data_IF_295382037135
#
_entry.id   IF_295382037135
#
_cell.length_a   1.000
_cell.length_b   1.000
_cell.length_c   1.000
_cell.angle_alpha   90.00
_cell.angle_beta   90.00
_cell.angle_gamma   90.00
#
_symmetry.space_group_name_H-M   'P 1'
#
loop_
_entity.id
_entity.type
_entity.pdbx_description
1 polymer ?
#
# COMPACT_ATOMS: atom_id res chain seq x y z
N UNK A 1 -17.55 72.38 -28.92
CA UNK A 1 -16.95 71.76 -27.30
C UNK A 1 -16.00 71.62 -27.65
N UNK A 2 -14.86 72.42 -27.37
CA UNK A 2 -13.33 71.77 -26.29
C UNK A 2 -12.34 70.86 -26.88
N UNK A 3 -11.27 71.04 -27.01
CA UNK A 3 -10.32 72.03 -27.63
C UNK A 3 -8.69 71.59 -27.96
N UNK A 4 -8.20 71.93 -28.88
CA UNK A 4 -6.89 71.37 -29.03
C UNK A 4 -5.92 71.42 -27.79
N UNK A 5 -5.00 70.10 -27.57
CA UNK A 5 -3.39 70.39 -27.92
C UNK A 5 -2.40 69.42 -28.39
N UNK A 6 -1.87 70.42 -29.20
CA UNK A 6 -0.17 69.37 -30.00
C UNK A 6 0.94 69.55 -28.80
N UNK A 7 1.74 68.78 -28.76
CA UNK A 7 3.08 68.77 -28.61
C UNK A 7 3.96 68.27 -28.87
N UNK A 8 4.41 68.23 -29.57
CA UNK A 8 5.79 67.75 -30.66
C UNK A 8 6.65 68.27 -29.94
N UNK A 9 8.15 67.61 -29.65
CA UNK A 9 9.02 67.74 -28.61
C UNK A 9 10.64 67.01 -29.43
N UNK A 10 11.29 66.98 -30.30
CA UNK A 10 12.56 66.77 -31.43
C UNK A 10 13.61 66.99 -29.89
N UNK A 11 14.13 66.14 -29.79
CA UNK A 11 15.05 65.88 -28.81
C UNK A 11 16.28 65.57 -29.63
N UNK A 12 16.90 65.72 -30.67
CA UNK A 12 18.43 64.95 -30.97
C UNK A 12 19.34 65.00 -29.97
N UNK A 13 19.88 63.75 -29.76
CA UNK A 13 21.13 63.80 -29.38
C UNK A 13 21.52 62.76 -29.32
N UNK A 14 22.79 62.88 -30.43
CA UNK A 14 23.70 61.65 -30.51
C UNK A 14 24.46 61.11 -29.42
N UNK A 15 24.60 59.57 -29.21
CA UNK A 15 26.39 59.43 -29.01
C UNK A 15 25.88 58.10 -28.33
N UNK A 16 26.97 57.43 -28.66
CA UNK A 16 27.76 56.24 -27.94
C UNK A 16 26.92 55.11 -27.62
N UNK A 17 26.97 53.77 -28.48
CA UNK A 17 27.28 52.40 -27.86
C UNK A 17 26.96 52.30 -26.46
N UNK A 18 26.29 51.21 -26.71
CA UNK A 18 26.59 49.61 -25.47
C UNK A 18 25.63 48.86 -26.18
N UNK A 19 26.40 47.29 -26.60
CA UNK A 19 26.35 46.34 -27.29
C UNK A 19 25.53 45.40 -25.92
N UNK A 20 24.14 45.47 -25.19
CA UNK A 20 23.51 44.42 -24.63
C UNK A 20 23.07 43.57 -25.19
N UNK A 21 23.48 42.65 -25.36
CA UNK A 21 22.78 40.76 -26.09
C UNK A 21 21.71 41.36 -24.93
N UNK A 22 20.29 41.34 -25.23
CA UNK A 22 18.82 40.99 -24.89
C UNK A 22 19.22 39.23 -24.70
N UNK A 23 18.84 38.78 -23.96
CA UNK A 23 19.41 37.34 -23.03
C UNK A 23 17.69 37.09 -23.33
N UNK A 24 17.35 36.15 -24.37
CA UNK A 24 16.18 35.23 -25.20
C UNK A 24 16.09 34.31 -23.52
N UNK A 25 14.93 34.82 -22.59
CA UNK A 25 14.90 34.14 -21.82
C UNK A 25 14.40 32.39 -22.53
N UNK A 26 14.92 31.55 -22.91
CA UNK A 26 14.26 30.60 -23.54
C UNK A 26 13.25 29.80 -22.02
N UNK A 27 12.15 29.81 -22.75
CA UNK A 27 10.97 29.04 -21.80
C UNK A 27 11.35 27.56 -21.49
N UNK A 28 12.61 26.95 -20.72
CA UNK A 28 12.36 25.38 -20.52
C UNK A 28 11.03 24.93 -20.27
N UNK A 29 10.11 24.85 -21.18
CA UNK A 29 9.34 23.79 -21.01
C UNK A 29 9.45 22.48 -21.48
N UNK A 30 10.04 21.93 -20.44
CA UNK A 30 10.64 20.68 -20.27
C UNK A 30 9.74 19.60 -20.70
N UNK A 31 9.59 19.38 -22.06
CA UNK A 31 8.33 18.15 -22.18
C UNK A 31 8.81 17.18 -21.45
N UNK A 32 8.12 16.66 -20.54
CA UNK A 32 7.66 15.34 -19.77
C UNK A 32 7.18 14.16 -20.62
N UNK A 33 8.59 14.05 -21.08
CA UNK A 33 8.94 12.84 -21.87
C UNK A 33 8.23 11.65 -20.76
N UNK A 34 7.20 11.07 -20.98
CA UNK A 34 6.54 10.08 -20.99
C UNK A 34 7.54 8.83 -21.07
N UNK A 35 7.92 8.80 -18.66
CA UNK A 35 8.66 8.12 -19.30
C UNK A 35 8.33 6.60 -19.21
N UNK A 36 8.67 5.47 -19.36
CA UNK A 36 8.31 4.30 -19.63
C UNK A 36 7.52 3.67 -18.78
N UNK A 37 6.59 2.81 -18.32
CA UNK A 37 5.37 2.46 -17.80
C UNK A 37 5.70 1.38 -16.31
N UNK A 38 5.52 1.58 -15.50
CA UNK A 38 6.21 0.66 -14.06
C UNK A 38 6.47 -0.47 -14.27
N UNK A 39 4.85 -1.37 -15.30
CA UNK A 39 5.19 -2.54 -15.42
C UNK A 39 6.28 -2.97 -16.61
N UNK A 40 6.86 -2.18 -17.38
CA UNK A 40 7.48 -2.76 -17.98
C UNK A 40 8.65 -2.35 -18.17
N UNK A 41 9.43 -1.41 -17.28
CA UNK A 41 10.56 -1.02 -16.25
C UNK A 41 11.06 -2.62 -15.57
N UNK A 42 10.32 -3.23 -14.58
CA UNK A 42 9.52 -4.13 -13.76
C UNK A 42 10.32 -5.34 -14.74
N UNK A 43 9.03 -5.67 -15.90
CA UNK A 43 9.58 -6.32 -16.79
C UNK A 43 10.95 -6.73 -17.62
N UNK A 44 11.17 -5.83 -17.74
CA UNK A 44 12.57 -5.48 -18.50
C UNK A 44 14.00 -5.88 -17.08
N UNK A 45 13.95 -5.59 -16.02
CA UNK A 45 14.92 -5.71 -15.00
C UNK A 45 15.02 -6.54 -13.85
N UNK A 46 13.89 -7.06 -14.05
CA UNK A 46 13.26 -8.07 -12.64
C UNK A 46 12.61 -9.41 -13.02
N UNK A 47 13.15 -10.55 -11.79
CA UNK A 47 12.45 -11.79 -11.83
C UNK A 47 10.80 -11.27 -11.41
N UNK A 48 10.48 -11.68 -12.68
CA UNK A 48 8.24 -11.69 -11.90
C UNK A 48 7.54 -12.23 -11.53
N UNK A 49 8.70 -13.17 -11.12
CA UNK A 49 7.89 -14.32 -10.15
C UNK A 49 8.28 -14.02 -8.50
N UNK A 50 9.65 -13.44 -8.58
CA UNK A 50 10.41 -12.96 -7.13
C UNK A 50 10.14 -11.49 -7.28
N UNK A 51 9.73 -10.63 -7.67
CA UNK A 51 9.35 -8.96 -7.74
C UNK A 51 8.74 -8.63 -8.00
N UNK A 52 7.63 -8.08 -7.62
CA UNK A 52 6.38 -7.35 -8.00
C UNK A 52 5.96 -6.04 -7.52
N UNK A 53 5.96 -5.31 -8.40
CA UNK A 53 5.38 -3.94 -8.44
C UNK A 53 4.32 -3.46 -8.51
N UNK A 54 3.16 -2.76 -7.97
CA UNK A 54 1.46 -2.30 -7.94
C UNK A 54 1.37 -1.44 -7.05
N UNK A 55 -0.32 -1.32 -7.67
CA UNK A 55 -0.94 -0.27 -6.89
C UNK A 55 -2.21 -0.77 -6.36
N UNK A 56 -3.05 -0.39 -5.30
CA UNK A 56 -4.62 -0.77 -5.00
C UNK A 56 -5.51 0.35 -6.05
N UNK A 57 -6.31 -0.38 -6.45
CA UNK A 57 -7.67 0.20 -6.99
C UNK A 57 -8.94 0.07 -5.96
N UNK A 58 -9.13 1.06 -5.43
CA UNK A 58 -10.94 0.80 -5.16
C UNK A 58 -11.99 0.62 -6.05
N UNK A 59 -13.18 0.04 -5.57
CA UNK A 59 -14.28 -0.62 -6.69
C UNK A 59 -14.87 0.46 -7.87
N UNK A 60 -14.74 1.79 -6.57
CA UNK A 60 -15.15 3.14 -7.66
C UNK A 60 -14.33 3.78 -8.44
N UNK A 61 -13.36 3.14 -8.84
CA UNK A 61 -11.94 3.11 -9.64
C UNK A 61 -12.31 2.81 -11.30
N UNK A 62 -13.13 1.38 -10.92
CA UNK A 62 -13.09 0.64 -12.09
C UNK A 62 -14.14 1.59 -13.12
N UNK A 63 -13.50 1.33 -14.52
CA UNK A 63 -14.34 1.80 -15.54
C UNK A 63 -14.10 3.80 -15.55
N UNK A 64 -12.92 3.87 -14.80
CA UNK A 64 -12.32 5.30 -15.42
C UNK A 64 -11.62 5.72 -15.53
N UNK A 65 -11.01 7.05 -15.37
CA UNK A 65 -9.62 7.21 -16.06
C UNK A 65 -8.28 7.15 -15.16
N UNK A 66 -8.59 6.71 -13.75
CA UNK A 66 -7.92 6.06 -12.43
C UNK A 66 -7.59 4.43 -12.97
N UNK A 67 -8.61 3.96 -13.14
CA UNK A 67 -8.70 2.24 -13.93
C UNK A 67 -7.82 2.44 -15.33
N UNK A 68 -7.67 3.67 -16.09
CA UNK A 68 -6.69 3.55 -17.44
C UNK A 68 -5.31 3.82 -16.54
N UNK A 69 -5.29 5.07 -16.13
CA UNK A 69 -4.06 4.94 -15.58
C UNK A 69 -3.22 3.56 -14.83
N UNK A 70 -4.13 3.44 -14.15
CA UNK A 70 -3.25 2.21 -13.45
C UNK A 70 -2.89 1.12 -14.78
N UNK A 71 -4.20 0.76 -15.62
CA UNK A 71 -3.82 -0.16 -16.67
C UNK A 71 -2.62 0.21 -17.37
N UNK A 72 -2.28 1.60 -17.68
CA UNK A 72 -1.07 2.09 -18.76
C UNK A 72 0.49 1.31 -17.29
N UNK A 73 0.53 1.70 -15.89
CA UNK A 73 1.45 1.62 -15.42
C UNK A 73 1.51 0.58 -14.60
N UNK A 74 0.45 -0.51 -14.40
CA UNK A 74 0.50 -1.46 -13.34
C UNK A 74 -0.08 -2.99 -14.10
N UNK A 75 0.19 -3.81 -13.74
CA UNK A 75 -0.16 -5.40 -13.82
C UNK A 75 -0.28 -6.25 -12.45
N UNK A 76 -0.25 -5.64 -11.53
CA UNK A 76 -0.69 -6.01 -10.06
C UNK A 76 -1.30 -5.04 -8.73
N UNK A 77 -2.16 -5.20 -8.47
CA UNK A 77 -3.77 -5.12 -7.97
C UNK A 77 -4.02 -5.35 -6.46
N UNK A 78 -4.37 -4.65 -5.74
CA UNK A 78 -4.90 -5.18 -4.03
C UNK A 78 -6.17 -4.13 -4.50
N UNK A 79 -7.48 -5.06 -4.04
CA UNK A 79 -8.83 -4.46 -3.90
C UNK A 79 -9.06 -3.92 -3.20
N UNK A 80 -8.69 -2.39 -2.55
CA UNK A 80 -9.03 -1.56 -1.17
C UNK A 80 -9.60 -2.11 -0.36
N UNK A 81 -10.91 -2.66 -1.01
CA UNK A 81 -12.00 -2.74 0.00
C UNK A 81 -13.24 -3.81 -0.02
N UNK A 82 -13.08 -4.46 -1.29
CA UNK A 82 -13.88 -5.22 -2.10
C UNK A 82 -14.00 -6.19 -1.45
N UNK A 83 -12.88 -6.96 -0.79
CA UNK A 83 -12.94 -8.23 0.38
C UNK A 83 -13.00 -8.43 1.64
N UNK A 84 -13.12 -7.15 2.35
CA UNK A 84 -13.57 -7.37 3.61
C UNK A 84 -14.27 -7.30 4.13
N UNK A 85 -14.56 -7.85 4.92
CA UNK A 85 -15.61 -8.75 5.99
C UNK A 85 -17.05 -8.01 6.09
N UNK A 86 -16.99 -6.20 6.14
CA UNK A 86 -18.00 -5.63 6.00
C UNK A 86 -18.35 -4.97 4.91
N UNK A 87 -18.26 -5.66 3.30
CA UNK A 87 -18.10 -5.70 2.34
C UNK A 87 -19.25 -6.75 1.65
N UNK A 88 -18.00 -8.00 2.03
CA UNK A 88 -18.67 -9.21 1.23
C UNK A 88 -19.80 -10.18 2.21
N UNK A 89 -19.84 -9.42 3.70
CA UNK A 89 -20.67 -10.10 4.49
C UNK A 89 -21.01 -8.97 5.31
N UNK A 90 -21.96 -8.42 4.97
CA UNK A 90 -21.84 -7.05 5.98
C UNK A 90 -23.08 -7.63 7.13
N UNK A 91 -23.87 -8.33 7.10
CA UNK A 91 -24.52 -8.81 8.19
C UNK A 91 -25.01 -10.40 8.11
N UNK A 92 -25.21 -10.95 9.55
CA UNK A 92 -25.25 -12.64 9.59
C UNK A 92 -26.23 -12.61 8.71
N UNK A 93 -25.66 -13.88 7.54
CA UNK A 93 -26.24 -14.46 6.51
C UNK A 93 -26.66 -13.64 5.47
N UNK A 94 -25.93 -12.11 5.34
CA UNK A 94 -26.18 -11.38 4.10
C UNK A 94 -25.16 -11.95 3.13
N UNK A 95 -24.71 -12.44 2.26
CA UNK A 95 -23.25 -12.19 1.27
C UNK A 95 -23.86 -11.38 0.14
N UNK A 96 -22.54 -10.24 0.11
CA UNK A 96 -22.62 -9.42 -1.09
C UNK A 96 -21.18 -9.80 -1.95
N UNK A 97 -21.45 -10.22 -3.45
CA UNK A 97 -19.65 -11.21 -3.93
C UNK A 97 -19.67 -9.89 -4.97
N UNK A 98 -20.53 -9.05 -5.23
CA UNK A 98 -21.03 -7.88 -6.36
C UNK A 98 -19.36 -7.13 -6.52
N UNK A 99 -18.45 -7.02 -5.92
CA UNK A 99 -17.32 -6.02 -5.74
C UNK A 99 -16.29 -7.21 -5.84
N UNK A 100 -16.21 -8.19 -5.46
CA UNK A 100 -15.28 -9.53 -5.21
C UNK A 100 -15.29 -9.77 -6.94
N UNK A 101 -16.66 -10.11 -7.56
CA UNK A 101 -16.59 -10.55 -8.58
C UNK A 101 -16.36 -9.84 -9.59
N UNK A 102 -17.09 -8.27 -9.35
CA UNK A 102 -15.72 -7.69 -10.32
C UNK A 102 -14.39 -7.36 -10.51
N UNK A 103 -14.19 -7.57 -9.31
CA UNK A 103 -12.13 -7.48 -8.97
C UNK A 103 -12.11 -8.94 -9.75
N UNK A 104 -12.13 -9.98 -9.63
CA UNK A 104 -11.86 -11.72 -10.37
C UNK A 104 -12.11 -11.32 -11.88
N UNK A 105 -13.02 -10.65 -12.16
CA UNK A 105 -13.15 -10.56 -13.91
C UNK A 105 -12.59 -9.34 -13.95
N UNK A 106 -12.31 -8.27 -13.64
CA UNK A 106 -11.26 -7.29 -13.67
C UNK A 106 -9.81 -7.79 -13.92
N UNK A 107 -9.30 -8.77 -12.85
CA UNK A 107 -8.34 -9.06 -13.03
C UNK A 107 -7.86 -10.10 -14.30
N UNK A 108 -8.61 -11.20 -14.59
CA UNK A 108 -8.62 -11.71 -15.40
C UNK A 108 -8.74 -11.45 -16.62
N UNK A 109 -9.33 -10.20 -16.96
CA UNK A 109 -10.07 -9.91 -18.44
C UNK A 109 -8.52 -8.98 -18.58
N UNK A 110 -7.65 -8.29 -17.63
CA UNK A 110 -6.35 -7.80 -17.95
C UNK A 110 -5.05 -7.99 -17.64
N UNK A 111 -5.70 -9.49 -17.56
CA UNK A 111 -4.07 -10.30 -16.96
C UNK A 111 -3.22 -9.72 -15.83
N UNK A 112 -3.57 -9.03 -14.51
CA UNK A 112 -3.72 -8.64 -13.51
C UNK A 112 -3.52 -10.04 -12.24
N UNK A 113 -2.04 -9.45 -11.65
CA UNK A 113 -1.86 -10.19 -10.45
C UNK A 113 -2.71 -10.05 -9.36
N UNK A 114 -3.36 -10.44 -8.14
CA UNK A 114 -4.04 -9.65 -6.96
C UNK A 114 -3.93 -10.48 -5.99
N UNK A 115 -4.04 -9.45 -5.02
CA UNK A 115 -3.84 -9.88 -3.93
C UNK A 115 -5.06 -9.10 -2.80
N UNK A 116 -5.84 -10.63 -1.92
CA UNK A 116 -6.85 -10.33 -1.16
C UNK A 116 -6.14 -9.93 -0.32
N UNK A 117 -6.82 -8.57 0.30
CA UNK A 117 -6.50 -7.74 1.55
C UNK A 117 -7.72 -7.48 2.46
N UNK A 118 -7.45 -7.70 3.95
CA UNK A 118 -8.40 -7.70 4.81
C UNK A 118 -9.20 -9.08 5.34
N UNK A 119 -9.04 -10.07 4.65
CA UNK A 119 -10.06 -11.06 5.57
C UNK A 119 -10.28 -11.75 6.82
N UNK A 120 -9.47 -11.25 7.60
CA UNK A 120 -9.88 -10.75 9.36
C UNK A 120 -8.97 -9.73 10.01
N UNK A 121 -9.40 -8.90 11.21
CA UNK A 121 -9.03 -8.32 12.11
C UNK A 121 -9.96 -7.20 12.75
N UNK A 122 -9.05 -6.53 13.16
CA UNK A 122 -9.49 -4.80 13.44
C UNK A 122 -10.91 -4.23 12.81
N UNK A 123 -10.64 -4.25 11.38
CA UNK A 123 -11.23 -3.99 10.31
C UNK A 123 -12.83 -5.08 9.69
N UNK A 124 -13.01 -4.84 10.92
CA UNK A 124 -13.99 -5.91 11.16
C UNK A 124 -15.51 -5.12 10.86
N UNK A 125 -17.05 -5.75 10.67
CA UNK A 125 -18.11 -5.50 10.56
C UNK A 125 -18.56 -4.40 11.78
N UNK A 126 -19.87 -3.82 11.88
CA UNK A 126 -20.71 -2.96 12.69
C UNK A 126 -21.05 -3.95 13.64
N UNK A 127 -21.62 -5.17 13.03
CA UNK A 127 -22.30 -5.95 13.63
C UNK A 127 -21.46 -6.72 14.81
N UNK A 128 -20.16 -7.26 14.05
CA UNK A 128 -19.28 -8.10 15.06
C UNK A 128 -18.71 -7.20 16.52
N UNK A 129 -18.91 -6.22 16.32
CA UNK A 129 -18.33 -4.98 17.10
C UNK A 129 -19.48 -4.93 17.96
N UNK A 130 -20.89 -4.92 17.91
CA UNK A 130 -22.05 -5.03 18.41
C UNK A 130 -22.69 -6.29 18.82
N UNK A 131 -21.81 -7.14 18.68
CA UNK A 131 -22.17 -8.43 18.88
C UNK A 131 -22.34 -8.94 20.49
N UNK A 132 -23.42 -9.47 21.03
CA UNK A 132 -23.68 -9.79 21.87
C UNK A 132 -23.88 -11.06 21.90
N UNK A 133 -23.35 -12.19 21.26
CA UNK A 133 -23.66 -13.70 20.80
C UNK A 133 -22.26 -14.04 21.80
N UNK A 134 -22.57 -15.54 22.42
CA UNK A 134 -21.77 -15.97 22.55
C UNK A 134 -20.77 -16.48 22.04
N UNK A 135 -19.27 -16.65 22.86
CA UNK A 135 -17.89 -16.96 21.73
C UNK A 135 -18.27 -18.13 20.65
N UNK A 136 -18.75 -19.15 21.05
CA UNK A 136 -19.05 -20.19 20.15
C UNK A 136 -19.90 -19.82 18.53
N UNK A 137 -20.85 -19.09 18.83
CA UNK A 137 -21.56 -18.44 17.93
C UNK A 137 -20.84 -17.43 16.89
N UNK A 138 -20.36 -16.63 18.46
CA UNK A 138 -19.31 -15.40 16.88
C UNK A 138 -18.72 -16.04 16.23
N UNK A 139 -17.48 -17.21 16.63
CA UNK A 139 -16.75 -17.81 16.15
C UNK A 139 -17.28 -18.58 15.38
N UNK A 140 -18.23 -19.19 14.46
CA UNK A 140 -18.83 -19.78 13.84
C UNK A 140 -19.15 -18.79 12.46
N UNK A 141 -19.66 -17.96 12.81
CA UNK A 141 -20.08 -16.37 11.49
C UNK A 141 -18.48 -16.36 11.18
N UNK A 142 -17.16 -15.76 12.08
CA UNK A 142 -16.02 -15.50 11.05
C UNK A 142 -15.95 -16.38 10.35
N UNK A 143 -15.84 -17.84 10.70
CA UNK A 143 -15.43 -19.15 10.06
C UNK A 143 -16.11 -19.28 8.93
N UNK A 144 -17.75 -19.10 9.34
CA UNK A 144 -18.27 -19.17 7.50
C UNK A 144 -17.52 -17.84 6.32
N UNK A 145 -17.61 -16.95 7.09
CA UNK A 145 -16.88 -15.78 6.00
C UNK A 145 -15.44 -16.29 5.50
N UNK A 146 -14.80 -16.56 6.16
CA UNK A 146 -13.53 -17.17 5.82
C UNK A 146 -13.20 -18.39 4.87
N UNK A 147 -14.60 -19.18 4.83
CA UNK A 147 -14.53 -20.22 4.62
C UNK A 147 -14.97 -20.12 2.99
N UNK A 148 -16.06 -19.38 2.70
CA UNK A 148 -16.61 -19.02 1.58
C UNK A 148 -15.83 -18.14 0.74
N UNK A 149 -14.99 -17.47 1.23
CA UNK A 149 -14.12 -16.70 0.88
C UNK A 149 -13.00 -17.23 0.10
N UNK A 150 -12.56 -18.01 1.04
CA UNK A 150 -11.33 -18.84 0.23
C UNK A 150 -11.83 -19.75 -0.93
N UNK A 151 -12.44 -19.89 -0.37
CA UNK A 151 -13.79 -21.29 -1.70
C UNK A 151 -13.63 -20.46 -2.86
N UNK A 152 -13.95 -18.98 -2.59
CA UNK A 152 -14.22 -18.42 -4.36
C UNK A 152 -13.18 -17.80 -4.64
N UNK A 153 -11.80 -17.20 -3.91
CA UNK A 153 -10.52 -17.37 -4.62
C UNK A 153 -9.15 -18.46 -4.80
N UNK A 154 -10.16 -19.78 -4.39
CA UNK A 154 -9.06 -20.71 -4.42
C UNK A 154 -8.19 -21.11 -5.90
N UNK A 155 -9.10 -21.12 -7.11
CA UNK A 155 -9.14 -21.57 -8.18
C UNK A 155 -9.35 -20.31 -8.98
N UNK A 156 -9.24 -19.20 -8.66
CA UNK A 156 -8.41 -17.80 -9.49
C UNK A 156 -7.37 -17.74 -9.51
N UNK A 157 -6.58 -17.90 -11.01
CA UNK A 157 -5.29 -18.28 -11.00
C UNK A 157 -4.83 -16.52 -10.97
N UNK A 158 -5.44 -15.64 -11.16
CA UNK A 158 -4.74 -14.05 -10.94
C UNK A 158 -4.75 -13.86 -9.29
N UNK A 159 -5.64 -14.83 -8.28
CA UNK A 159 -5.25 -14.13 -6.98
C UNK A 159 -3.72 -14.96 -6.15
N UNK A 160 -2.95 -14.53 -5.99
CA UNK A 160 -1.42 -15.23 -5.75
C UNK A 160 -1.76 -14.89 -3.69
N UNK A 161 -2.09 -14.10 -3.17
CA UNK A 161 -2.05 -13.85 -2.18
C UNK A 161 -3.24 -13.52 -1.19
N UNK A 162 -2.97 -14.06 -0.28
CA UNK A 162 -4.12 -13.28 0.70
C UNK A 162 -4.20 -12.77 2.36
N UNK A 163 -4.32 -11.98 2.56
CA UNK A 163 -3.63 -11.52 4.16
C UNK A 163 -4.62 -12.10 5.01
N UNK A 164 -4.35 -13.54 5.12
CA UNK A 164 -5.17 -14.36 6.00
C UNK A 164 -5.41 -13.54 7.65
N UNK A 165 -4.70 -12.72 8.36
CA UNK A 165 -4.73 -11.86 9.35
C UNK A 165 -4.27 -10.89 8.66
N UNK A 166 -4.95 -9.62 9.40
CA UNK A 166 -4.63 -8.17 9.75
C UNK A 166 -4.66 -7.52 11.27
N UNK A 167 -3.23 -6.69 11.50
CA UNK A 167 -3.29 -5.98 11.90
C UNK A 167 -4.17 -6.29 13.63
N UNK A 168 -2.77 -7.90 14.04
CA UNK A 168 -3.41 -8.08 15.15
C UNK A 168 -2.52 -7.81 16.29
N UNK A 169 -1.43 -7.45 16.50
CA UNK A 169 -0.89 -7.11 17.51
C UNK A 169 -0.43 -5.09 17.12
N UNK A 170 -0.24 -4.71 18.52
CA UNK A 170 -0.40 -3.15 19.15
C UNK A 170 1.41 -3.06 18.56
N UNK A 171 1.91 -1.65 18.66
CA UNK A 171 2.94 -1.39 18.85
C UNK A 171 3.88 -1.74 19.97
N UNK A 172 2.85 -1.51 21.11
CA UNK A 172 3.75 -2.18 22.44
C UNK A 172 3.75 -4.09 22.74
N UNK A 173 3.73 -4.89 21.61
CA UNK A 173 3.71 -6.08 21.25
C UNK A 173 2.57 -7.05 22.29
N UNK A 174 1.67 -5.78 22.62
CA UNK A 174 0.26 -6.78 23.24
C UNK A 174 -0.81 -6.77 21.45
N UNK A 175 -1.58 -7.80 21.50
CA UNK A 175 -2.41 -7.84 20.61
C UNK A 175 -3.66 -6.67 20.64
N UNK A 176 -4.20 -6.10 19.61
CA UNK A 176 -5.65 -5.76 19.53
C UNK A 176 -6.55 -6.51 20.27
N UNK A 177 -7.22 -5.35 20.61
CA UNK A 177 -8.69 -5.78 21.63
C UNK A 177 -9.84 -5.16 21.36
N UNK A 178 -10.59 -6.12 21.73
CA UNK A 178 -12.13 -5.45 21.37
C UNK A 178 -12.03 -4.30 22.52
N UNK A 179 -13.05 -2.71 22.14
CA UNK A 179 -13.26 -1.97 22.85
C UNK A 179 -14.78 -1.57 22.58
N UNK A 180 -14.96 -0.46 23.85
CA UNK A 180 -16.82 -0.11 23.72
C UNK A 180 -17.04 0.69 22.68
N UNK A 181 -17.91 0.34 21.38
CA UNK A 181 -18.36 1.84 20.64
C UNK A 181 -17.59 1.64 19.13
N UNK A 182 -18.38 1.27 18.19
CA UNK A 182 -17.81 1.13 16.56
C UNK A 182 -17.18 1.70 16.01
N UNK A 183 -17.03 3.24 16.69
CA UNK A 183 -16.01 4.01 16.18
C UNK A 183 -14.39 4.07 16.66
N UNK A 184 -13.91 2.87 17.23
CA UNK A 184 -12.37 3.10 17.85
C UNK A 184 -11.79 2.12 16.93
N UNK A 185 -10.61 2.20 16.83
CA UNK A 185 -9.80 0.91 16.24
C UNK A 185 -9.73 -0.11 17.18
N UNK A 186 -10.90 -1.44 16.88
CA UNK A 186 -10.99 -2.60 17.79
C UNK A 186 -10.89 -3.80 17.14
N UNK A 187 -10.41 -4.96 17.54
CA UNK A 187 -10.65 -6.01 17.21
C UNK A 187 -11.74 -7.29 17.52
N UNK A 188 -13.10 -7.16 17.32
CA UNK A 188 -13.71 -8.33 18.36
C UNK A 188 -13.59 -8.94 18.35
N UNK A 189 -12.99 -10.09 17.02
CA UNK A 189 -13.10 -11.43 17.66
C UNK A 189 -11.93 -11.70 18.60
N UNK A 190 -11.42 -11.05 19.29
CA UNK A 190 -10.69 -11.60 20.74
C UNK A 190 -11.14 -11.80 21.57
N UNK A 191 -12.76 -11.32 21.63
CA UNK A 191 -13.61 -12.31 22.53
C UNK A 191 -14.15 -13.70 22.32
N UNK A 192 -13.23 -14.42 21.53
CA UNK A 192 -13.68 -15.91 21.41
C UNK A 192 -12.37 -16.51 22.23
N UNK A 193 -11.46 -15.76 22.71
CA UNK A 193 -10.99 -16.27 23.44
C UNK A 193 -9.36 -16.56 23.08
N UNK A 194 -8.49 -16.97 24.16
CA UNK A 194 -7.46 -17.99 23.62
C UNK A 194 -7.20 -19.40 24.11
N UNK A 195 -6.18 -19.40 23.11
CA UNK A 195 -5.82 -20.92 23.62
C UNK A 195 -5.05 -21.28 24.38
N UNK A 196 -4.44 -22.49 24.86
CA UNK A 196 -3.68 -22.93 26.04
C UNK A 196 -2.13 -22.10 25.97
N UNK A 197 -1.79 -22.06 25.14
CA UNK A 197 -0.48 -21.14 25.09
C UNK A 197 -0.41 -19.85 24.68
N UNK A 198 -1.67 -18.91 24.84
CA UNK A 198 -1.81 -18.03 25.11
C UNK A 198 -2.10 -17.01 23.50
N UNK A 199 -2.21 -17.72 22.37
CA UNK A 199 -2.54 -16.83 21.01
C UNK A 199 -4.11 -17.24 20.86
N UNK A 200 -4.53 -15.69 20.34
CA UNK A 200 -6.13 -15.70 20.00
C UNK A 200 -6.69 -16.44 19.27
N UNK A 201 -7.50 -17.64 19.46
CA UNK A 201 -8.29 -18.51 18.65
C UNK A 201 -8.36 -18.26 17.63
N UNK A 202 -9.15 -17.26 16.99
CA UNK A 202 -9.17 -16.35 15.75
C UNK A 202 -8.10 -16.43 14.44
N UNK A 203 -7.39 -15.87 15.06
CA UNK A 203 -5.67 -16.20 14.95
C UNK A 203 -5.54 -17.78 13.82
N UNK A 204 -5.16 -18.34 14.82
CA UNK A 204 -5.22 -20.29 14.70
C UNK A 204 -5.86 -20.57 13.65
N UNK A 205 -7.41 -20.35 14.39
CA UNK A 205 -8.65 -21.17 13.14
C UNK A 205 -8.63 -20.39 11.49
N UNK A 206 -8.31 -18.83 11.44
CA UNK A 206 -8.10 -18.60 10.57
C UNK A 206 -7.24 -18.98 9.41
N UNK A 207 -5.93 -19.29 9.78
CA UNK A 207 -5.06 -20.23 9.29
C UNK A 207 -5.58 -21.91 8.86
N UNK A 208 -5.93 -21.76 9.88
CA UNK A 208 -6.39 -23.49 9.93
C UNK A 208 -7.60 -23.56 8.31
N UNK A 209 -8.31 -22.71 8.58
CA UNK A 209 -9.49 -22.81 7.16
C UNK A 209 -8.94 -22.09 6.16
N UNK A 210 -7.60 -21.22 5.82
CA UNK A 210 -7.18 -21.06 4.86
C UNK A 210 -6.20 -21.95 4.20
N UNK A 211 -5.95 -22.96 5.13
CA UNK A 211 -4.48 -23.75 4.65
C UNK A 211 -5.50 -25.31 4.07
N UNK A 212 -7.10 -25.29 4.67
CA UNK A 212 -7.58 -26.16 4.40
C UNK A 212 -8.82 -25.69 3.34
N UNK A 213 -8.92 -24.55 2.73
CA UNK A 213 -9.90 -23.96 1.80
C UNK A 213 -9.30 -23.03 0.92
N UNK A 214 -8.13 -22.25 1.03
CA UNK A 214 -7.37 -22.15 -0.03
C UNK A 214 -6.03 -22.29 -0.43
N UNK A 215 -5.80 -23.64 -0.62
CA UNK A 215 -4.52 -24.66 -0.76
C UNK A 215 -3.54 -23.69 -1.50
N UNK A 216 -3.97 -23.65 -2.78
CA UNK A 216 -3.45 -22.81 -4.19
C UNK A 216 -2.92 -21.48 -3.60
N UNK A 217 -3.76 -20.78 -2.92
CA UNK A 217 -3.39 -19.22 -2.44
C UNK A 217 -2.01 -19.24 -1.56
N UNK A 218 -1.08 -18.26 -1.72
CA UNK A 218 -0.15 -17.85 -0.51
C UNK A 218 -0.49 -17.00 0.64
N UNK A 219 -0.57 -18.02 1.67
CA UNK A 219 -0.92 -17.18 2.84
C UNK A 219 0.07 -16.57 4.12
N UNK A 220 -0.45 -15.21 4.13
CA UNK A 220 0.42 -13.60 4.44
C UNK A 220 -0.28 -13.54 6.03
N UNK A 221 0.52 -12.74 6.73
CA UNK A 221 0.40 -12.01 7.99
C UNK A 221 1.00 -10.78 7.62
N UNK A 222 -0.16 -9.76 7.68
CA UNK A 222 -0.09 -8.48 6.94
C UNK A 222 -0.27 -7.92 8.53
N UNK A 223 0.64 -6.76 8.79
CA UNK A 223 0.71 -6.01 10.06
C UNK A 223 0.95 -4.69 9.65
N UNK A 224 0.12 -3.17 9.96
CA UNK A 224 0.36 -2.26 10.47
C UNK A 224 1.32 -1.86 11.57
N UNK A 225 1.86 -0.54 11.90
CA UNK A 225 2.55 0.23 12.84
C UNK A 225 4.32 0.12 11.87
N UNK A 226 5.02 0.86 12.87
CA UNK A 226 6.22 1.12 12.15
C UNK A 226 7.23 0.12 12.64
N UNK A 227 8.78 0.85 12.83
CA UNK A 227 9.73 -0.25 13.23
C UNK A 227 10.20 -0.25 14.70
N UNK A 228 8.88 -0.68 15.48
CA UNK A 228 9.15 -0.62 17.20
C UNK A 228 9.31 -2.62 16.93
N UNK A 229 10.54 -2.75 17.90
CA UNK A 229 11.17 -4.17 18.02
C UNK A 229 10.07 -4.86 18.67
N UNK A 230 9.37 -4.60 19.79
CA UNK A 230 8.58 -5.34 20.42
C UNK A 230 7.21 -5.88 19.77
N UNK A 231 6.69 -5.46 18.69
CA UNK A 231 5.50 -5.87 18.00
C UNK A 231 6.23 -6.11 17.20
N UNK A 232 7.52 -6.55 16.53
CA UNK A 232 8.02 -7.31 15.18
C UNK A 232 8.41 -8.29 15.70
N UNK A 233 9.01 -8.36 17.09
CA UNK A 233 9.05 -9.92 17.75
C UNK A 233 7.90 -10.67 18.26
N UNK A 234 6.88 -9.81 18.75
CA UNK A 234 5.69 -10.73 18.65
C UNK A 234 5.33 -11.21 17.24
N UNK A 235 4.98 -10.41 16.09
CA UNK A 235 4.33 -11.02 15.16
C UNK A 235 5.39 -12.13 14.57
N UNK A 236 7.07 -12.10 14.53
CA UNK A 236 8.05 -12.81 14.63
C UNK A 236 7.11 -14.61 15.60
N UNK A 237 7.53 -14.20 16.64
CA UNK A 237 7.34 -15.70 17.41
C UNK A 237 5.62 -16.36 17.26
N UNK A 238 4.56 -15.14 16.87
CA UNK A 238 3.12 -15.57 16.09
C UNK A 238 3.54 -16.61 15.37
N UNK A 239 4.09 -15.93 14.24
CA UNK A 239 4.30 -16.60 13.06
C UNK A 239 4.92 -18.22 12.63
N UNK A 240 5.96 -18.17 13.91
CA UNK A 240 6.77 -19.49 14.16
C UNK A 240 5.89 -20.57 14.97
N UNK A 241 5.03 -19.59 15.63
CA UNK A 241 3.68 -20.66 16.19
C UNK A 241 3.01 -21.44 15.63
N UNK A 242 2.44 -20.34 14.82
CA UNK A 242 1.62 -21.10 13.53
C UNK A 242 2.33 -22.17 12.49
N UNK A 243 3.80 -22.07 12.34
CA UNK A 243 4.11 -22.82 11.44
C UNK A 243 4.47 -24.15 12.37
N UNK A 244 4.52 -24.18 13.47
CA UNK A 244 5.46 -25.35 14.85
C UNK A 244 4.08 -26.39 14.82
N UNK A 245 2.74 -25.33 14.69
CA UNK A 245 1.22 -26.05 14.99
C UNK A 245 1.15 -27.14 13.66
N UNK A 246 2.23 -26.82 12.42
CA UNK A 246 1.63 -27.15 11.29
C UNK A 246 1.01 -26.65 10.27
N UNK A 247 0.90 -25.27 10.46
CA UNK A 247 -0.19 -24.12 9.82
C UNK A 247 0.80 -23.81 8.83
N UNK A 248 0.05 -23.26 7.37
CA UNK A 248 0.98 -22.50 6.68
C UNK A 248 0.68 -21.30 6.83
N UNK A 249 2.32 -20.69 6.40
CA UNK A 249 1.87 -18.84 6.55
C UNK A 249 3.53 -18.65 5.46
N UNK A 250 3.37 -18.17 4.41
CA UNK A 250 3.89 -18.63 3.37
C UNK A 250 4.09 -17.06 3.26
N UNK A 251 3.94 -15.87 4.06
CA UNK A 251 4.37 -14.75 3.81
C UNK A 251 4.17 -13.32 5.48
N UNK A 252 5.28 -12.91 4.86
CA UNK A 252 4.96 -11.18 6.14
C UNK A 252 4.92 -10.08 5.44
N UNK A 253 3.31 -9.46 5.74
CA UNK A 253 3.47 -8.31 5.23
C UNK A 253 3.56 -7.27 6.25
N UNK A 254 4.33 -5.68 5.48
CA UNK A 254 3.96 -4.16 6.16
C UNK A 254 3.35 -4.09 5.48
N UNK A 255 2.53 -2.86 6.02
CA UNK A 255 1.57 -2.24 5.30
C UNK A 255 2.71 -1.00 4.92
N UNK A 256 3.71 -0.24 5.75
CA UNK A 256 3.89 0.91 5.53
C UNK A 256 3.30 2.53 5.06
N UNK A 257 2.62 2.31 5.69
CA UNK A 257 1.98 3.56 5.77
C UNK A 257 3.12 4.68 6.72
N UNK A 258 3.48 5.37 5.92
CA UNK A 258 4.49 6.79 6.41
C UNK A 258 4.05 8.00 6.41
N UNK A 259 4.50 8.58 6.97
CA UNK A 259 4.66 9.96 7.25
C UNK A 259 5.79 10.71 7.35
N UNK A 260 5.43 12.20 7.13
CA UNK A 260 6.78 13.42 6.81
C UNK A 260 7.17 13.67 8.27
N UNK A 261 5.79 13.28 9.11
CA UNK A 261 6.30 13.52 10.93
C UNK A 261 6.45 12.97 11.57
N UNK A 262 6.95 11.12 10.79
CA UNK A 262 7.42 10.22 12.07
C UNK A 262 8.63 9.62 10.83
N UNK A 263 9.60 10.18 11.16
CA UNK A 263 10.68 9.60 9.89
C UNK A 263 10.79 8.35 10.39
N UNK A 264 10.92 7.42 9.59
CA UNK A 264 10.89 6.24 9.39
C UNK A 264 11.39 5.73 7.59
N UNK A 265 11.32 5.81 6.70
CA UNK A 265 12.09 5.75 5.44
C UNK A 265 13.22 6.43 5.23
N UNK A 266 13.17 7.82 5.97
CA UNK A 266 14.52 8.37 5.49
C UNK A 266 15.65 8.85 7.09
N UNK A 267 15.34 7.35 7.58
CA UNK A 267 16.42 6.75 8.41
C UNK A 267 16.79 6.10 8.63
N UNK A 268 18.18 6.30 8.99
CA UNK A 268 19.01 4.92 8.58
C UNK A 268 18.78 3.46 9.74
N UNK A 269 18.79 3.75 10.69
CA UNK A 269 18.18 2.49 11.63
C UNK A 269 17.40 1.77 11.33
N UNK A 270 16.41 2.35 11.24
CA UNK A 270 15.14 2.21 10.50
C UNK A 270 15.04 1.30 9.21
N UNK A 271 15.49 1.95 8.57
CA UNK A 271 15.82 1.04 7.11
C UNK A 271 16.65 -0.10 7.55
N UNK A 272 17.61 0.13 8.11
CA UNK A 272 18.80 -1.42 8.94
C UNK A 272 17.92 -2.24 9.60
N UNK A 273 16.65 -1.96 10.36
CA UNK A 273 15.83 -2.55 11.28
C UNK A 273 14.98 -3.43 10.09
N UNK A 274 14.39 -2.64 9.17
CA UNK A 274 13.54 -3.04 8.04
C UNK A 274 14.45 -4.22 7.41
N UNK A 275 15.47 -4.20 7.08
CA UNK A 275 16.35 -5.16 6.10
C UNK A 275 15.99 -6.29 6.94
N UNK A 276 16.79 -6.23 8.24
CA UNK A 276 16.40 -7.20 9.46
C UNK A 276 15.40 -8.33 9.44
N UNK A 277 14.37 -7.43 8.83
CA UNK A 277 12.67 -8.15 8.80
C UNK A 277 12.70 -9.37 7.76
N UNK A 278 13.26 -8.82 6.62
CA UNK A 278 13.18 -8.87 5.16
C UNK A 278 14.25 -10.16 5.32
N UNK A 279 15.32 -9.90 6.12
CA UNK A 279 16.52 -11.08 5.89
C UNK A 279 15.56 -12.23 6.90
N UNK A 280 15.18 -11.63 8.27
CA UNK A 280 14.19 -12.74 9.13
C UNK A 280 13.67 -13.85 8.12
N UNK A 281 12.64 -13.01 7.36
CA UNK A 281 11.30 -13.55 6.96
C UNK A 281 11.77 -14.54 5.68
N UNK A 282 12.97 -14.23 4.48
CA UNK A 282 13.37 -15.20 4.15
C UNK A 282 14.24 -16.11 4.56
N UNK A 283 14.82 -16.23 5.85
CA UNK A 283 15.43 -17.19 6.62
C UNK A 283 15.07 -17.95 7.21
N UNK A 284 13.09 -17.49 7.17
CA UNK A 284 11.90 -18.77 7.89
C UNK A 284 11.13 -19.20 6.56
N UNK A 285 11.81 -19.11 4.89
CA UNK A 285 10.53 -19.81 4.11
C UNK A 285 9.50 -18.54 4.03
N UNK A 286 9.66 -17.47 4.01
CA UNK A 286 8.45 -16.39 3.99
C UNK A 286 8.82 -15.44 2.63
N UNK A 287 7.90 -15.37 2.06
CA UNK A 287 7.64 -14.01 1.13
C UNK A 287 7.95 -12.87 2.10
N UNK A 288 8.50 -11.36 1.35
CA UNK A 288 7.62 -10.34 2.17
C UNK A 288 7.35 -9.29 1.24
N UNK A 289 6.66 -9.00 2.03
CA UNK A 289 5.63 -7.41 1.22
C UNK A 289 5.22 -6.55 2.31
N UNK A 290 5.87 -5.53 1.26
CA UNK A 290 5.36 -3.92 0.96
C UNK A 290 4.20 -3.99 0.95
N UNK A 291 3.08 -3.74 1.67
CA UNK A 291 1.59 -4.24 0.52
C UNK A 291 0.19 -2.98 0.57
N UNK A 292 0.83 -1.69 1.50
CA UNK A 292 -0.28 -0.52 1.61
C UNK A 292 0.52 0.71 1.58
N UNK A 293 2.26 0.85 0.98
CA UNK A 293 3.16 1.67 0.89
C UNK A 293 2.42 3.06 0.56
N UNK A 294 2.38 4.23 1.54
CA UNK A 294 2.05 5.66 1.36
C UNK A 294 3.10 6.53 2.03
N UNK A 295 3.28 7.75 1.37
CA UNK A 295 3.72 8.42 2.43
C UNK A 295 2.87 9.66 2.47
N UNK A 296 2.29 10.03 3.24
CA UNK A 296 1.15 11.39 3.89
C UNK A 296 2.31 12.54 4.74
N UNK A 297 2.35 13.40 3.81
CA UNK A 297 2.81 14.41 3.58
C UNK A 297 1.74 15.41 4.29
N UNK A 298 2.80 16.39 5.45
CA UNK A 298 1.95 17.20 6.31
C UNK A 298 1.65 18.71 5.84
N UNK A 299 0.16 19.07 5.63
CA UNK A 299 0.18 20.84 5.86
C UNK A 299 -0.54 20.64 4.62
N UNK A 300 -0.91 21.54 4.15
CA UNK A 300 -2.03 21.57 2.95
C UNK A 300 -1.49 22.25 1.31
N UNK A 301 -0.08 23.07 1.66
CA UNK A 301 0.59 23.03 0.52
C UNK A 301 2.16 22.50 0.71
N UNK A 302 2.51 21.26 0.26
CA UNK A 302 3.35 20.81 0.85
C UNK A 302 4.70 21.53 -0.41
N UNK A 303 5.67 21.85 0.35
CA UNK A 303 6.74 22.50 -0.61
C UNK A 303 7.67 21.13 -1.51
N UNK A 304 8.23 22.05 -2.72
CA UNK A 304 9.28 21.07 -2.79
C UNK A 304 9.98 20.32 -2.82
N UNK A 305 11.03 20.75 -1.65
CA UNK A 305 11.77 19.98 -0.55
C UNK A 305 10.41 19.04 0.38
N UNK A 306 9.06 19.17 0.35
CA UNK A 306 8.47 17.97 0.60
C UNK A 306 8.11 17.13 -0.35
N UNK A 307 8.13 17.76 -1.41
CA UNK A 307 7.82 15.94 -2.40
C UNK A 307 8.97 15.74 -2.21
N UNK A 308 10.04 16.35 -1.97
CA UNK A 308 11.36 15.40 -2.93
C UNK A 308 11.82 14.02 -1.48
N UNK A 309 11.44 15.29 -0.45
CA UNK A 309 11.40 14.03 1.09
C UNK A 309 10.39 12.77 0.54
N UNK A 310 8.93 12.98 0.23
CA UNK A 310 8.42 12.18 0.05
C UNK A 310 8.60 10.91 -1.10
N UNK A 311 9.48 11.43 -1.75
CA UNK A 311 10.17 10.74 -3.15
C UNK A 311 10.89 9.73 -2.90
N UNK A 312 11.91 10.38 -2.34
CA UNK A 312 12.77 9.45 -1.52
C UNK A 312 12.52 8.52 -0.59
N UNK A 313 11.43 8.96 0.51
CA UNK A 313 11.28 7.73 1.39
C UNK A 313 10.48 6.88 0.84
N UNK A 314 9.36 6.69 -0.01
CA UNK A 314 8.92 5.58 -1.01
C UNK A 314 10.06 5.57 -1.61
N UNK A 315 11.38 5.74 -2.50
CA UNK A 315 12.82 5.03 -3.23
C UNK A 315 13.31 4.21 -2.00
N UNK A 316 13.71 4.86 -0.54
CA UNK A 316 14.26 4.26 0.14
C UNK A 316 13.38 2.62 0.89
N UNK A 317 12.57 2.27 0.94
CA UNK A 317 11.51 1.22 0.85
C UNK A 317 11.84 0.60 -0.39
N UNK A 318 11.43 0.88 -1.25
CA UNK A 318 11.96 0.36 -2.64
C UNK A 318 13.25 -0.88 -3.14
N UNK A 319 14.28 0.29 -1.88
CA UNK A 319 15.73 0.13 -2.43
C UNK A 319 16.16 -1.34 -1.30
N UNK A 320 15.65 -1.23 -0.16
CA UNK A 320 15.52 -2.06 0.91
C UNK A 320 14.98 -3.54 0.30
N UNK A 321 13.97 -3.60 -0.63
CA UNK A 321 13.57 -4.78 -1.31
C UNK A 321 14.29 -5.00 -1.98
N UNK A 322 14.86 -4.11 -3.18
CA UNK A 322 15.71 -4.06 -3.94
C UNK A 322 16.89 -5.04 -3.98
N UNK A 323 17.87 -4.69 -2.56
CA UNK A 323 18.79 -5.22 -2.13
C UNK A 323 18.36 -6.73 -1.78
N UNK A 324 17.09 -7.31 -1.79
CA UNK A 324 16.84 -8.69 -0.81
C UNK A 324 16.27 -9.17 -1.70
N UNK A 325 15.85 -8.79 -2.87
CA UNK A 325 14.91 -9.44 -4.07
C UNK A 325 15.75 -10.87 -4.40
N UNK A 326 17.00 -11.32 -4.31
CA UNK A 326 17.67 -12.42 -4.49
C UNK A 326 17.52 -13.34 -2.94
N UNK A 327 17.15 -13.04 -2.03
CA UNK A 327 17.06 -14.14 -1.45
C UNK A 327 15.82 -14.53 -1.17
N UNK A 328 14.37 -14.09 -1.98
CA UNK A 328 13.29 -14.64 -1.84
C UNK A 328 12.43 -13.42 -2.71
N UNK A 329 11.11 -13.94 -2.08
CA UNK A 329 10.12 -12.79 -3.01
C UNK A 329 9.91 -11.61 -2.76
N UNK A 330 9.69 -10.74 -3.25
CA UNK A 330 9.05 -9.11 -2.22
C UNK A 330 8.34 -8.30 -3.58
N UNK A 331 7.26 -7.86 -2.85
CA UNK A 331 6.57 -7.29 -3.26
C UNK A 331 5.98 -5.76 -2.33
N UNK A 332 6.33 -4.64 -4.01
CA UNK A 332 5.43 -3.53 -3.56
C UNK A 332 4.39 -3.06 -3.89
N UNK A 333 3.62 -2.72 -2.97
CA UNK A 333 2.62 -2.09 -3.46
C UNK A 333 2.02 -0.68 -2.64
N UNK A 334 1.70 0.17 -3.67
CA UNK A 334 0.74 1.67 -3.46
C UNK A 334 -0.47 1.43 -2.80
N UNK A 335 -0.46 1.87 -1.63
CA UNK A 335 -2.32 1.89 -1.42
C UNK A 335 -3.19 2.43 -1.88
N UNK A 336 -2.52 3.53 -3.07
CA UNK A 336 -3.11 4.09 -3.93
C UNK A 336 -2.54 4.52 -5.13
N UNK A 337 -2.66 4.82 -6.29
CA UNK A 337 -2.81 5.78 -7.24
C UNK A 337 -2.33 7.41 -6.79
N UNK A 338 -3.34 7.93 -6.93
CA UNK A 338 -3.23 9.31 -7.09
C UNK A 338 -3.80 10.24 -5.66
N UNK A 339 -3.77 11.13 -5.46
CA UNK A 339 -4.27 11.95 -4.49
C UNK A 339 -5.71 12.42 -4.51
N UNK A 340 -6.23 12.03 -3.21
CA UNK A 340 -7.74 12.01 -3.70
C UNK A 340 -8.28 13.74 -3.94
N UNK A 341 -8.90 14.14 -4.36
CA UNK A 341 -9.27 15.74 -5.18
C UNK A 341 -10.40 16.50 -4.33
N UNK A 342 -10.96 15.27 -2.70
CA UNK A 342 -12.01 16.21 -1.54
C UNK A 342 -11.65 17.60 -1.23
N UNK A 343 -11.37 18.54 -1.43
CA UNK A 343 -10.99 19.37 -0.38
C UNK A 343 -11.08 19.86 0.79
N UNK A 344 -12.14 18.99 1.81
CA UNK A 344 -12.01 18.40 2.87
C UNK A 344 -10.97 17.48 3.56
N UNK A 345 -10.49 16.49 2.45
CA UNK A 345 -9.97 15.51 3.26
C UNK A 345 -8.83 15.28 2.01
N UNK A 346 -8.18 16.30 1.60
CA UNK A 346 -7.11 16.26 0.35
C UNK A 346 -5.67 15.88 0.74
N UNK A 347 -5.49 14.49 0.86
CA UNK A 347 -4.52 13.67 1.46
C UNK A 347 -2.96 13.70 0.30
N UNK A 348 -2.02 14.51 -0.08
CA UNK A 348 -0.89 14.57 -0.35
C UNK A 348 0.21 13.43 0.13
N UNK A 349 -0.52 12.14 -0.33
CA UNK A 349 -0.40 10.78 0.27
C UNK A 349 0.72 9.91 -1.03
N UNK A 350 -0.08 9.72 -2.13
CA UNK A 350 0.05 9.14 -3.49
C UNK A 350 1.05 9.35 -3.92
N UNK A 351 1.59 9.03 -5.39
CA UNK A 351 2.51 9.39 -6.62
C UNK A 351 2.48 10.20 -7.53
N UNK A 352 0.59 9.91 -7.80
CA UNK A 352 0.08 10.49 -8.82
C UNK A 352 -0.68 11.94 -8.04
N UNK A 353 -1.03 13.28 -8.06
CA UNK A 353 -1.91 14.47 -8.31
C UNK A 353 -2.84 13.91 -8.24
N UNK A 354 -3.68 14.85 -8.18
CA UNK A 354 -5.16 14.70 -8.29
C UNK A 354 -5.60 14.67 -9.70
N UNK A 355 -4.73 15.38 -10.12
CA UNK A 355 -5.07 15.49 -12.17
C UNK A 355 -4.71 14.35 -12.12
N UNK A 356 -3.93 13.47 -11.57
CA UNK A 356 -3.58 12.18 -12.47
C UNK A 356 -2.17 12.30 -13.07
N UNK A 357 -1.42 13.30 -12.57
CA UNK A 357 -0.52 13.79 -12.89
C UNK A 357 1.04 13.50 -12.09
N UNK A 358 2.30 12.59 -12.59
CA UNK A 358 2.97 12.02 -11.94
C UNK A 358 3.60 13.16 -11.18
N UNK A 359 3.90 12.73 -9.76
CA UNK A 359 4.62 13.58 -8.82
C UNK A 359 6.47 13.11 -8.62
N UNK A 360 6.63 14.38 -7.64
CA UNK A 360 8.19 13.81 -7.94
C UNK A 360 8.63 12.57 -7.38
N UNK A 361 7.43 11.71 -6.49
CA UNK A 361 7.55 9.95 -6.47
C UNK A 361 8.01 9.35 -7.16
N UNK A 362 7.29 9.22 -8.71
CA UNK A 362 6.74 8.42 -9.92
C UNK A 362 8.29 8.46 -10.65
N UNK A 363 9.00 9.73 -10.34
CA UNK A 363 10.22 10.32 -11.53
C UNK A 363 11.67 9.48 -10.77
N UNK A 364 11.65 9.50 -9.19
CA UNK A 364 12.43 8.52 -8.70
C UNK A 364 12.28 7.07 -8.70
N UNK A 365 10.87 6.80 -8.34
CA UNK A 365 10.71 5.56 -8.35
C UNK A 365 11.49 4.95 -9.56
N UNK A 366 10.60 5.58 -10.81
CA UNK A 366 11.26 4.83 -11.99
C UNK A 366 12.40 5.07 -11.94
N UNK A 367 13.47 5.55 -12.37
CA UNK A 367 14.71 5.71 -11.70
C UNK A 367 15.21 4.48 -10.95
N UNK A 368 15.00 4.43 -9.78
CA UNK A 368 15.65 3.40 -8.94
C UNK A 368 15.27 1.98 -9.57
N UNK A 369 13.96 1.94 -9.79
CA UNK A 369 13.94 0.64 -10.91
C UNK A 369 14.90 0.28 -11.70
N UNK A 370 15.23 1.41 -12.63
CA UNK A 370 15.83 0.92 -13.85
C UNK A 370 17.75 0.89 -13.75
N UNK A 371 17.76 1.73 -12.45
CA UNK A 371 19.35 1.76 -12.29
C UNK A 371 19.54 0.04 -11.05
N UNK A 372 18.46 -0.38 -10.62
CA UNK A 372 18.59 -1.37 -9.33
C UNK A 372 19.33 -0.51 -8.05
N UNK A 373 18.90 0.51 -7.94
CA UNK A 373 20.02 0.95 -7.06
C UNK A 373 19.78 0.42 -5.57
N UNK A 374 20.79 0.55 -4.68
CA UNK A 374 20.11 0.06 -3.40
C UNK A 374 20.94 1.22 -2.13
N UNK A 375 20.99 2.33 -2.52
CA UNK A 375 21.80 3.29 -1.28
C UNK A 375 20.93 3.81 -1.46
N UNK A 376 20.22 4.23 0.43
CA UNK A 376 19.23 5.18 0.47
C UNK A 376 19.89 6.88 0.67
N UNK A 377 19.12 7.01 0.46
CA UNK A 377 18.73 8.84 0.89
C UNK A 377 18.71 9.30 2.16
N UNK A 378 19.49 9.59 3.01
CA UNK A 378 18.58 10.26 4.34
C UNK A 378 19.22 11.44 4.08
N UNK A 379 17.88 12.20 5.28
CA UNK A 379 18.05 13.71 5.70
C UNK A 379 18.26 13.61 7.05
N UNK A 380 18.73 13.02 7.74
CA UNK A 380 19.33 13.06 8.95
C UNK A 380 20.72 13.62 9.14
#
# INVERSE_FOLDING_TARGET
MHKYLILFFLLMSCSSGDDTNELIIENDETEIVIQEPFKKIVFDNYNSDTFIFGATLNYYQLNTNVEQLFLDEFNYTTPENSFKQTIVHPEPGVWDWTRVDAFLDFASKNNIKMRVHGPIGPQSSTWAKEDSRNAEELSSLYQDYMKELCKKINNNSNVLWMDVVNETILSNGQWTDKKDGTNLWENPWTQIGKNADGIPLYIVKAFEIAKQYAPNISLVFNQHAGMQPEMWDKVKETILYLKSKGLKVDGLGWQGHLRDNVILSLNKEKIDYLLSIIDWAHQNDLDFHVTEIDYRLVGNNPSANAYLRQANGYSNILKALISRRGNGVVTYNTWGVYDKNDPSSHEFKYIYDSNLKPKKAVEILKNTLKDKNTSPVYFD
#
